data_IF_001451215958
#
_entry.id   IF_001451215958
#
_cell.length_a   1.000
_cell.length_b   1.000
_cell.length_c   1.000
_cell.angle_alpha   90.00
_cell.angle_beta   90.00
_cell.angle_gamma   90.00
#
_symmetry.space_group_name_H-M   'P 1'
#
loop_
_entity.id
_entity.type
_entity.pdbx_description
1 polymer ?
#
# COMPACT_ATOMS: atom_id res chain seq x y z
N UNK A 1 -1.85 36.22 -3.94
CA UNK A 1 -2.28 35.97 -2.90
C UNK A 1 -2.35 34.40 -2.45
N UNK A 2 -1.64 33.90 -1.61
CA UNK A 2 -1.44 32.92 -0.68
C UNK A 2 -2.82 33.04 0.64
N UNK A 3 -2.83 31.80 1.17
CA UNK A 3 -4.03 31.76 1.75
C UNK A 3 -4.17 32.52 3.39
N UNK A 4 -4.88 32.91 3.85
CA UNK A 4 -4.71 33.77 5.01
C UNK A 4 -5.16 33.33 6.19
N UNK A 5 -4.53 31.64 5.76
CA UNK A 5 -4.97 30.87 7.24
C UNK A 5 -4.32 31.22 8.29
N UNK A 6 -2.78 31.59 8.22
CA UNK A 6 -2.28 31.70 9.38
C UNK A 6 -2.62 33.23 10.28
N UNK A 7 -3.69 33.78 9.53
CA UNK A 7 -4.06 35.53 10.32
C UNK A 7 -4.98 34.91 11.37
N UNK A 8 -5.73 33.58 11.13
CA UNK A 8 -6.73 32.42 12.27
C UNK A 8 -6.19 31.72 12.80
N UNK A 9 -5.26 30.60 12.38
CA UNK A 9 -4.70 29.77 13.04
C UNK A 9 -3.35 30.25 13.47
N UNK A 10 -2.55 30.49 14.72
CA UNK A 10 -1.17 31.07 14.60
C UNK A 10 -0.57 29.79 15.17
N UNK A 11 1.16 29.74 14.88
CA UNK A 11 1.73 28.94 15.34
C UNK A 11 2.29 29.09 17.05
N UNK A 12 1.80 29.52 17.68
CA UNK A 12 1.80 29.20 18.96
C UNK A 12 0.25 28.57 19.79
N UNK A 13 0.72 27.41 20.42
CA UNK A 13 0.14 26.65 21.24
C UNK A 13 0.73 26.89 22.41
N UNK A 14 1.34 25.67 23.36
CA UNK A 14 2.35 25.94 24.12
C UNK A 14 3.19 26.48 24.12
N UNK A 15 4.03 26.75 22.97
CA UNK A 15 5.52 27.20 22.86
C UNK A 15 5.31 27.43 21.02
N UNK A 16 6.28 28.71 21.06
CA UNK A 16 6.42 29.19 19.24
C UNK A 16 6.94 28.38 19.10
N UNK A 17 6.87 27.84 17.23
CA UNK A 17 6.92 27.12 16.57
C UNK A 17 7.56 28.09 15.44
N UNK A 18 9.06 27.74 15.27
CA UNK A 18 9.89 28.83 14.43
C UNK A 18 10.15 27.82 13.24
N UNK A 19 9.90 26.61 12.58
CA UNK A 19 9.87 25.68 11.50
C UNK A 19 8.59 25.66 11.60
N UNK A 20 7.96 26.04 10.79
CA UNK A 20 6.49 25.99 10.45
C UNK A 20 6.52 26.30 8.88
N UNK A 21 5.12 25.61 8.80
CA UNK A 21 4.40 25.66 7.28
C UNK A 21 4.52 26.67 6.65
N UNK A 22 4.98 27.01 5.26
CA UNK A 22 5.06 28.20 4.83
C UNK A 22 2.96 28.22 3.98
N UNK A 23 2.95 29.67 3.29
CA UNK A 23 1.94 29.78 2.99
C UNK A 23 1.27 29.09 1.63
N UNK A 24 2.45 28.84 0.67
CA UNK A 24 2.64 27.91 -0.04
C UNK A 24 2.42 26.48 0.25
N UNK A 25 3.40 25.82 1.33
CA UNK A 25 2.98 24.59 1.77
C UNK A 25 1.58 24.13 2.17
N UNK A 26 0.53 25.21 3.09
CA UNK A 26 -0.91 25.53 3.01
C UNK A 26 -1.46 25.08 1.89
N UNK A 27 -1.30 26.18 0.69
CA UNK A 27 -2.05 25.88 -0.43
C UNK A 27 -1.84 24.54 -0.92
N UNK A 28 -0.70 24.24 -1.06
CA UNK A 28 -0.69 22.69 -1.79
C UNK A 28 -1.71 21.98 -0.72
N UNK A 29 -1.61 22.06 0.87
CA UNK A 29 -2.62 21.06 1.04
C UNK A 29 -4.08 21.33 1.19
N UNK A 30 -4.28 22.53 0.90
CA UNK A 30 -5.97 22.81 0.28
C UNK A 30 -5.61 22.18 -1.06
N UNK A 31 -5.48 22.45 -2.06
CA UNK A 31 -5.23 21.54 -3.72
C UNK A 31 -5.34 20.35 -3.36
N UNK A 32 -4.76 19.17 -2.88
CA UNK A 32 -4.36 18.29 -2.41
C UNK A 32 -6.51 17.63 -1.86
N UNK A 33 -6.64 18.10 -0.64
CA UNK A 33 -8.23 18.28 -0.24
C UNK A 33 -8.90 18.23 -1.20
N UNK A 34 -9.09 19.21 -2.22
CA UNK A 34 -9.74 19.23 -3.47
C UNK A 34 -9.71 18.21 -3.86
N UNK A 35 -8.96 17.93 -4.50
CA UNK A 35 -8.58 16.31 -5.71
C UNK A 35 -9.76 15.57 -4.70
N UNK A 36 -9.10 15.01 -3.71
CA UNK A 36 -9.06 14.06 -3.09
C UNK A 36 -10.88 13.83 -2.56
N UNK A 37 -11.12 14.90 -2.50
CA UNK A 37 -12.84 15.01 -2.54
C UNK A 37 -13.29 14.92 -3.46
N UNK A 38 -12.81 15.12 -4.82
CA UNK A 38 -13.47 15.04 -6.23
C UNK A 38 -13.33 13.65 -6.49
N UNK A 39 -12.26 12.93 -5.97
CA UNK A 39 -12.09 11.88 -6.02
C UNK A 39 -12.93 10.72 -5.35
N UNK A 40 -13.45 11.22 -4.53
CA UNK A 40 -14.22 10.34 -3.16
C UNK A 40 -15.79 10.32 -4.03
N UNK A 41 -16.37 12.03 -4.30
CA UNK A 41 -17.72 11.84 -5.14
C UNK A 41 -17.82 10.82 -6.30
N UNK A 42 -16.64 11.22 -7.13
CA UNK A 42 -16.38 10.52 -8.57
C UNK A 42 -16.63 8.85 -8.00
N UNK A 43 -16.02 8.25 -6.98
CA UNK A 43 -16.07 6.90 -6.78
C UNK A 43 -17.30 6.44 -5.86
N UNK A 44 -17.93 7.13 -5.40
CA UNK A 44 -19.22 6.57 -4.52
C UNK A 44 -20.20 7.18 -5.92
N UNK A 45 -20.15 8.18 -6.83
CA UNK A 45 -20.95 7.92 -8.33
C UNK A 45 -20.79 6.70 -9.07
N UNK A 46 -19.41 6.30 -9.08
CA UNK A 46 -19.40 5.00 -9.74
C UNK A 46 -19.68 3.63 -9.26
N UNK A 47 -19.72 3.58 -7.65
CA UNK A 47 -20.62 2.59 -7.07
C UNK A 47 -22.28 2.66 -6.88
N UNK A 48 -22.74 3.61 -7.66
CA UNK A 48 -24.50 3.30 -8.10
C UNK A 48 -24.94 2.73 -9.38
N UNK A 49 -23.69 2.53 -10.33
CA UNK A 49 -24.01 1.60 -11.34
C UNK A 49 -23.43 0.11 -11.40
N UNK A 50 -22.98 -0.11 -9.99
CA UNK A 50 -22.33 -1.33 -9.77
C UNK A 50 -23.27 -2.68 -9.28
N UNK A 51 -23.33 -3.93 -9.58
CA UNK A 51 -23.95 -5.01 -8.70
C UNK A 51 -23.67 -5.00 -7.44
N UNK A 52 -23.99 -5.09 -6.44
CA UNK A 52 -24.32 -5.01 -5.27
C UNK A 52 -22.97 -5.98 -4.79
N UNK A 53 -22.87 -6.83 -5.24
CA UNK A 53 -21.40 -7.72 -4.87
C UNK A 53 -20.31 -6.89 -4.77
N UNK A 54 -20.28 -6.03 -5.56
CA UNK A 54 -18.85 -5.34 -6.31
C UNK A 54 -18.29 -4.12 -6.13
N UNK A 55 -19.64 -3.61 -5.28
CA UNK A 55 -19.46 -1.83 -4.04
C UNK A 55 -18.72 -2.21 -3.07
N UNK A 56 -18.44 -3.36 -2.85
CA UNK A 56 -17.43 -3.42 -1.07
C UNK A 56 -16.22 -2.24 -1.68
N UNK A 57 -15.51 -3.20 -2.61
CA UNK A 57 -14.20 -2.06 -3.03
C UNK A 57 -14.22 -0.74 -3.48
N UNK A 58 -15.48 -0.28 -3.90
CA UNK A 58 -15.75 1.18 -4.63
C UNK A 58 -15.57 1.79 -2.93
N UNK A 59 -16.29 1.30 -1.52
CA UNK A 59 -16.70 1.78 -0.56
C UNK A 59 -15.51 1.63 -0.29
N UNK A 60 -14.50 1.06 -0.02
CA UNK A 60 -13.27 0.94 0.70
C UNK A 60 -11.93 1.88 0.00
N UNK A 61 -12.46 1.95 -0.66
CA UNK A 61 -11.62 3.14 -1.63
C UNK A 61 -12.23 4.55 -1.70
N UNK A 62 -13.48 4.31 -1.65
CA UNK A 62 -14.05 5.97 -1.18
C UNK A 62 -13.60 6.35 -0.18
N UNK A 63 -13.66 5.62 1.16
CA UNK A 63 -13.22 5.80 2.73
C UNK A 63 -12.16 5.93 2.39
N UNK A 64 -10.64 5.46 1.82
CA UNK A 64 -9.20 5.85 1.28
C UNK A 64 -9.12 6.99 1.19
N UNK A 65 -10.02 7.57 0.38
CA UNK A 65 -9.96 9.24 -0.15
C UNK A 65 -10.54 10.22 0.66
N UNK A 66 -11.69 9.95 1.31
CA UNK A 66 -12.28 10.26 1.97
C UNK A 66 -11.75 10.58 3.64
N UNK A 67 -11.06 10.34 3.77
CA UNK A 67 -10.06 10.14 5.61
C UNK A 67 -9.24 11.03 5.32
N UNK A 68 -8.03 11.08 4.36
CA UNK A 68 -6.75 11.87 4.20
C UNK A 68 -7.41 13.68 3.88
N UNK A 69 -8.41 12.88 2.63
CA UNK A 69 -9.31 14.78 2.29
C UNK A 69 -9.66 15.48 3.80
N UNK A 70 -10.27 14.76 4.22
CA UNK A 70 -10.53 15.49 5.81
C UNK A 70 -8.98 15.59 6.77
N UNK A 71 -8.12 15.18 6.71
CA UNK A 71 -6.99 15.06 7.52
C UNK A 71 -5.96 16.15 6.74
N UNK A 72 -6.02 16.45 5.37
CA UNK A 72 -5.86 17.53 4.55
C UNK A 72 -5.95 18.73 4.74
N UNK A 73 -7.60 18.77 4.90
CA UNK A 73 -8.07 19.94 5.45
C UNK A 73 -7.74 20.69 6.73
N UNK A 74 -7.65 19.79 8.01
CA UNK A 74 -7.02 19.95 9.00
C UNK A 74 -5.63 20.68 8.72
N UNK A 75 -4.73 19.65 8.25
CA UNK A 75 -3.60 20.28 8.04
C UNK A 75 -2.97 21.54 6.98
N UNK A 76 -4.21 21.88 5.79
CA UNK A 76 -4.01 23.11 4.79
C UNK A 76 -5.03 24.23 5.74
N UNK A 77 -5.62 23.84 7.07
CA UNK A 77 -6.27 25.02 7.91
C UNK A 77 -5.31 25.24 9.02
N UNK A 78 -3.53 24.50 9.09
CA UNK A 78 -2.83 24.87 10.45
C UNK A 78 -3.49 24.06 11.66
N UNK A 79 -4.22 23.08 11.52
CA UNK A 79 -4.67 22.65 12.91
C UNK A 79 -4.10 21.35 12.97
N UNK A 80 -4.17 20.51 14.37
CA UNK A 80 -3.38 19.03 14.37
C UNK A 80 -1.74 19.19 14.70
N UNK A 81 -1.48 20.18 14.77
CA UNK A 81 0.03 20.06 14.82
C UNK A 81 0.37 20.24 16.12
N UNK A 82 2.18 19.61 16.97
CA UNK A 82 2.52 19.84 18.20
C UNK A 82 3.83 20.26 17.37
N UNK A 83 4.72 21.08 18.52
CA UNK A 83 5.94 21.73 18.71
C UNK A 83 6.82 20.38 18.97
N UNK A 84 8.00 20.10 18.44
CA UNK A 84 8.88 19.55 19.06
C UNK A 84 10.45 20.17 18.69
N UNK A 85 11.58 20.10 19.71
CA UNK A 85 13.03 20.29 19.94
C UNK A 85 13.32 19.26 19.41
N UNK A 86 14.29 20.11 18.16
CA UNK A 86 15.06 19.80 17.21
C UNK A 86 16.36 18.82 17.73
N UNK A 87 16.53 17.73 17.40
CA UNK A 87 17.64 16.87 18.37
C UNK A 87 19.33 17.30 18.17
N UNK A 88 19.42 17.91 16.63
CA UNK A 88 20.79 18.59 16.14
C UNK A 88 20.36 19.76 16.00
N UNK A 89 20.56 21.06 17.10
CA UNK A 89 19.97 22.58 16.62
C UNK A 89 22.22 22.52 15.79
N UNK A 90 21.80 23.28 14.93
CA UNK A 90 23.08 23.21 13.84
C UNK A 90 23.15 25.40 14.28
N UNK A 91 24.70 25.42 14.19
CA UNK A 91 24.90 27.06 14.37
C UNK A 91 24.56 27.68 12.65
N UNK A 92 24.32 27.06 11.70
CA UNK A 92 24.28 28.44 10.68
C UNK A 92 22.88 27.16 9.83
N UNK A 93 21.80 27.40 10.68
CA UNK A 93 20.72 27.04 10.07
C UNK A 93 20.18 28.35 9.56
N UNK A 94 20.35 28.43 8.17
CA UNK A 94 19.48 29.72 7.53
C UNK A 94 17.24 29.55 7.98
N UNK A 95 17.62 28.51 8.30
CA UNK A 95 15.63 28.27 9.17
C UNK A 95 16.14 28.84 11.06
N UNK A 96 16.04 29.94 11.05
CA UNK A 96 15.92 30.02 12.75
C UNK A 96 15.12 29.37 13.81
N UNK A 97 15.22 28.40 14.58
CA UNK A 97 15.09 27.84 15.64
C UNK A 97 14.58 26.50 16.31
N UNK A 98 14.30 26.27 17.20
CA UNK A 98 14.96 24.71 18.24
C UNK A 98 13.69 23.91 18.05
N UNK A 99 11.98 24.71 17.64
CA UNK A 99 11.44 24.13 17.63
C UNK A 99 10.63 24.02 16.36
N UNK A 100 10.59 22.83 16.26
CA UNK A 100 9.94 22.11 14.61
C UNK A 100 8.19 21.66 14.93
N UNK A 101 7.18 21.87 13.67
CA UNK A 101 5.98 21.77 13.94
C UNK A 101 6.38 20.26 12.64
N UNK A 102 5.30 19.82 13.67
CA UNK A 102 4.34 18.04 13.18
C UNK A 102 3.50 17.84 13.49
N UNK A 103 3.07 17.54 12.16
CA UNK A 103 1.45 17.27 11.93
C UNK A 103 1.35 15.60 12.28
N UNK A 104 0.65 15.74 13.65
CA UNK A 104 0.07 14.37 14.15
C UNK A 104 -0.88 13.76 13.33
N UNK A 105 -1.76 14.75 13.22
CA UNK A 105 -3.19 14.81 12.35
C UNK A 105 -2.98 13.60 10.86
N UNK A 106 -1.06 13.78 10.19
CA UNK A 106 -1.13 12.73 9.61
C UNK A 106 -1.02 11.40 9.92
N UNK A 107 -0.15 11.13 11.04
CA UNK A 107 -0.20 9.73 11.85
C UNK A 107 -1.37 8.71 11.50
N UNK A 108 -2.37 9.78 12.23
CA UNK A 108 -3.52 9.51 12.51
C UNK A 108 -4.49 8.85 11.58
N UNK A 109 -3.99 9.96 10.37
CA UNK A 109 -4.94 9.45 9.00
C UNK A 109 -3.90 8.57 9.20
N UNK A 110 -2.82 7.77 8.97
CA UNK A 110 -2.18 6.46 8.31
C UNK A 110 -2.53 5.21 8.96
N UNK A 111 -2.75 5.59 10.32
CA UNK A 111 -3.56 4.49 11.34
C UNK A 111 -4.73 3.98 11.05
N UNK A 112 -5.74 4.83 10.21
CA UNK A 112 -6.79 4.69 9.75
C UNK A 112 -6.90 3.95 8.61
N UNK A 113 -6.03 4.69 7.60
CA UNK A 113 -5.60 4.16 5.80
C UNK A 113 -5.03 3.24 6.07
N UNK A 114 -3.61 3.10 6.24
CA UNK A 114 -3.46 1.76 6.28
C UNK A 114 -3.87 0.14 6.57
N UNK A 115 -4.34 0.10 7.61
CA UNK A 115 -5.45 -1.14 7.19
C UNK A 115 -6.68 -1.04 6.16
N UNK A 116 -6.96 0.27 5.74
CA UNK A 116 -8.45 -0.05 4.49
C UNK A 116 -7.54 0.06 3.24
N UNK A 117 -6.16 0.35 3.28
CA UNK A 117 -5.59 0.19 2.18
C UNK A 117 -4.61 -1.51 2.14
N UNK A 118 -4.14 -2.14 2.89
CA UNK A 118 -4.08 -3.25 2.83
C UNK A 118 -5.51 -4.62 2.66
N UNK A 119 -6.48 -4.10 3.32
CA UNK A 119 -7.61 -4.37 2.94
C UNK A 119 -7.96 -4.74 1.19
N UNK A 120 -8.05 -3.27 1.27
CA UNK A 120 -8.65 -3.28 -0.60
C UNK A 120 -7.55 -4.10 -1.56
N UNK A 121 -6.19 -3.68 -1.13
CA UNK A 121 -5.37 -4.19 -1.29
C UNK A 121 -5.48 -6.10 -2.21
N UNK A 122 -5.49 -6.87 -0.35
CA UNK A 122 -5.64 -8.47 -0.69
C UNK A 122 -6.92 -8.72 -0.84
N UNK A 123 -7.79 -8.07 -0.74
CA UNK A 123 -9.26 -8.78 -1.01
C UNK A 123 -9.12 -8.61 -2.84
N UNK A 124 -8.68 -7.91 -3.42
CA UNK A 124 -8.80 -7.37 -4.76
C UNK A 124 -7.44 -8.88 -5.17
N UNK A 125 -6.37 -9.20 -4.43
CA UNK A 125 -5.69 -10.12 -4.60
C UNK A 125 -6.04 -11.67 -4.49
N UNK A 126 -7.43 -11.83 -3.88
CA UNK A 126 -7.89 -12.95 -3.11
C UNK A 126 -7.00 -13.93 -2.33
N UNK A 127 -6.54 -13.08 -1.63
CA UNK A 127 -5.25 -13.72 -0.67
C UNK A 127 -6.18 -14.32 0.62
N UNK A 128 -5.70 -15.26 1.04
CA UNK A 128 -6.66 -16.31 2.11
C UNK A 128 -6.13 -15.39 3.31
N UNK A 129 -7.57 -15.10 4.43
CA UNK A 129 -8.00 -14.42 5.35
C UNK A 129 -7.05 -14.07 6.43
N UNK A 130 -6.19 -15.51 6.65
CA UNK A 130 -5.10 -15.67 7.44
C UNK A 130 -3.73 -14.50 7.26
N UNK A 131 -3.43 -14.06 5.85
CA UNK A 131 -2.60 -13.73 5.79
C UNK A 131 -2.31 -12.33 5.86
N UNK A 132 -3.82 -12.14 5.58
CA UNK A 132 -5.04 -10.08 5.95
C UNK A 132 -4.33 -9.96 6.94
N UNK A 133 -5.42 -11.23 7.93
CA UNK A 133 -5.09 -10.35 9.49
C UNK A 133 -3.95 -10.39 10.16
N UNK A 134 -2.65 -11.28 9.39
CA UNK A 134 -1.33 -11.00 9.94
C UNK A 134 -0.52 -9.88 9.16
N UNK A 135 -1.07 -9.61 8.26
CA UNK A 135 -0.38 -8.24 7.50
C UNK A 135 -1.12 -7.11 7.90
N UNK A 136 -2.52 -6.91 8.40
CA UNK A 136 -2.76 -5.64 8.82
C UNK A 136 -2.41 -5.47 10.19
N UNK A 137 -2.22 -6.40 11.08
CA UNK A 137 -1.72 -6.23 12.62
C UNK A 137 -0.06 -5.65 12.53
N UNK A 138 0.88 -6.45 11.75
CA UNK A 138 2.13 -5.98 11.17
C UNK A 138 1.84 -4.14 10.43
N UNK A 139 0.89 -4.08 9.36
CA UNK A 139 0.38 -2.71 9.43
C UNK A 139 0.72 -1.59 10.88
N UNK A 140 -0.42 -2.25 11.61
CA UNK A 140 -0.84 -1.51 12.14
C UNK A 140 0.29 -1.04 13.54
N UNK A 141 1.68 -1.79 13.71
CA UNK A 141 2.72 -1.75 14.52
C UNK A 141 3.09 -0.84 13.95
N UNK A 142 3.32 -1.11 12.27
CA UNK A 142 4.44 -0.01 11.65
C UNK A 142 3.92 1.76 12.15
N UNK A 143 2.71 1.92 12.04
CA UNK A 143 2.26 2.92 12.12
C UNK A 143 2.30 3.86 13.29
N UNK A 144 2.25 2.63 14.48
CA UNK A 144 2.64 2.81 15.76
C UNK A 144 3.68 3.58 15.75
N UNK A 145 4.74 2.81 15.43
CA UNK A 145 6.30 2.95 15.20
C UNK A 145 6.75 4.22 14.68
N UNK A 146 5.55 4.48 14.04
CA UNK A 146 6.23 5.82 12.86
C UNK A 146 5.36 7.02 13.95
N UNK A 147 4.28 6.84 14.54
CA UNK A 147 3.70 8.00 15.14
C UNK A 147 4.61 8.55 16.61
N UNK A 148 5.07 6.96 17.03
CA UNK A 148 5.95 6.94 18.54
C UNK A 148 7.64 7.69 17.93
N UNK A 149 8.09 7.26 17.06
CA UNK A 149 8.90 7.92 16.50
C UNK A 149 9.21 9.16 15.81
N UNK A 150 7.74 9.74 15.49
CA UNK A 150 8.06 11.10 15.17
C UNK A 150 7.82 12.27 16.29
N UNK A 151 7.52 11.36 17.73
CA UNK A 151 7.00 12.42 18.82
C UNK A 151 8.27 12.20 19.94
N UNK A 152 9.16 11.44 19.78
CA UNK A 152 10.35 11.10 20.55
C UNK A 152 11.33 11.72 19.90
N UNK A 153 11.72 12.91 20.90
CA UNK A 153 13.03 13.46 21.04
C UNK A 153 14.19 13.06 21.01
N UNK A 154 14.79 12.32 21.90
CA UNK A 154 15.77 11.88 22.19
C UNK A 154 16.66 10.99 21.31
N UNK A 155 17.24 10.40 21.59
CA UNK A 155 18.16 9.19 20.85
C UNK A 155 17.25 8.00 20.61
N UNK A 156 16.39 7.56 21.27
CA UNK A 156 15.78 5.74 21.44
C UNK A 156 14.52 6.27 20.44
N UNK A 157 14.32 7.56 19.33
CA UNK A 157 13.62 7.54 17.91
C UNK A 157 14.23 6.60 17.44
N UNK A 158 15.59 6.13 17.29
CA UNK A 158 16.14 5.24 16.13
C UNK A 158 15.52 4.02 16.33
N UNK A 159 15.09 3.60 17.87
CA UNK A 159 14.71 2.21 18.64
C UNK A 159 13.49 2.18 17.70
N UNK A 160 12.38 2.96 17.91
CA UNK A 160 11.44 2.91 17.02
C UNK A 160 11.53 3.20 15.21
N UNK A 161 12.42 3.74 14.96
CA UNK A 161 12.43 3.39 13.17
C UNK A 161 13.29 2.09 12.91
N UNK A 162 13.68 1.34 14.11
CA UNK A 162 13.89 0.01 13.45
C UNK A 162 13.61 -1.13 13.97
N UNK A 163 12.22 -0.94 15.18
CA UNK A 163 11.06 -1.89 15.06
C UNK A 163 10.08 -1.23 14.13
N UNK A 164 10.05 -0.36 13.38
CA UNK A 164 9.10 0.11 12.08
C UNK A 164 9.74 -0.69 10.92
N UNK A 165 11.07 -0.28 10.87
CA UNK A 165 11.24 -1.25 9.52
C UNK A 165 11.45 -2.32 9.34
N UNK A 166 11.73 -3.24 10.56
CA UNK A 166 12.10 -4.71 10.76
C UNK A 166 10.21 -5.45 10.47
N UNK A 167 9.22 -4.23 10.79
CA UNK A 167 7.87 -4.98 11.04
C UNK A 167 7.56 -5.17 9.53
N UNK A 168 7.94 -3.61 8.09
CA UNK A 168 7.94 -3.67 6.98
C UNK A 168 8.69 -4.79 6.46
N UNK A 169 9.52 -5.14 6.35
CA UNK A 169 10.74 -5.94 6.14
C UNK A 169 10.30 -7.35 6.28
N UNK A 170 9.43 -7.54 7.51
CA UNK A 170 8.39 -9.13 7.66
C UNK A 170 7.34 -8.96 6.75
N UNK A 171 6.60 -8.21 6.53
CA UNK A 171 5.42 -7.77 5.48
C UNK A 171 6.12 -8.27 4.36
N UNK A 172 7.32 -7.52 3.83
CA UNK A 172 7.98 -7.71 2.65
C UNK A 172 8.62 -9.34 2.24
N UNK A 173 8.38 -9.45 3.38
CA UNK A 173 9.81 -11.11 3.26
C UNK A 173 9.21 -11.91 2.08
N UNK A 174 9.77 -12.90 1.77
CA UNK A 174 9.24 -13.36 0.57
C UNK A 174 8.23 -14.82 0.74
N UNK A 175 8.55 -14.88 2.38
CA UNK A 175 7.60 -15.98 2.91
C UNK A 175 5.97 -15.68 2.80
N UNK A 176 5.91 -14.57 2.97
CA UNK A 176 4.69 -14.00 2.61
C UNK A 176 3.75 -14.58 0.64
N UNK A 177 4.98 -13.92 0.15
CA UNK A 177 5.10 -14.14 -1.29
C UNK A 177 4.27 -15.52 -1.89
N UNK A 178 5.14 -16.39 -1.24
CA UNK A 178 4.96 -17.96 -1.56
C UNK A 178 3.47 -18.43 -1.31
N UNK A 179 2.71 -17.76 -0.51
CA UNK A 179 1.32 -18.21 -0.20
C UNK A 179 0.13 -17.08 -1.68
N UNK A 180 0.60 -16.87 -2.45
CA UNK A 180 -0.01 -16.52 -3.07
C UNK A 180 -0.52 -17.01 -4.17
N UNK A 181 -1.86 -17.90 -4.08
CA UNK A 181 -1.85 -18.60 -5.01
C UNK A 181 -1.95 -17.63 -6.35
N UNK A 182 -0.78 -18.30 -7.47
CA UNK A 182 -0.65 -17.93 -8.53
C UNK A 182 -1.66 -19.19 -9.88
N UNK A 183 -3.01 -19.69 -9.46
CA UNK A 183 -3.75 -20.37 -10.25
C UNK A 183 -4.53 -19.78 -11.35
N UNK A 184 -5.12 -18.79 -11.27
CA UNK A 184 -6.08 -18.38 -11.99
C UNK A 184 -6.16 -17.90 -13.13
N UNK A 185 -4.43 -16.92 -13.17
CA UNK A 185 -4.10 -16.48 -14.57
C UNK A 185 -3.19 -17.67 -15.35
N UNK A 186 -2.64 -18.70 -14.77
CA UNK A 186 -2.02 -19.67 -15.79
C UNK A 186 -3.07 -20.83 -16.11
N UNK A 187 -4.41 -20.95 -15.36
CA UNK A 187 -5.59 -21.90 -16.13
C UNK A 187 -5.58 -21.20 -17.31
N UNK A 188 -6.16 -20.22 -16.84
CA UNK A 188 -7.21 -18.88 -17.96
C UNK A 188 -6.18 -19.21 -18.95
N UNK A 189 -5.02 -19.21 -19.11
CA UNK A 189 -3.68 -18.80 -20.48
C UNK A 189 -3.46 -20.68 -20.67
N UNK A 190 -3.91 -21.58 -20.10
CA UNK A 190 -3.53 -23.05 -20.35
C UNK A 190 -4.97 -23.35 -20.63
N UNK A 191 -6.28 -23.04 -20.69
CA UNK A 191 -7.39 -23.01 -20.56
C UNK A 191 -7.55 -22.67 -22.31
N UNK A 192 -6.93 -21.01 -22.86
CA UNK A 192 -7.05 -21.00 -23.76
C UNK A 192 -6.09 -21.34 -24.72
N UNK A 193 -5.04 -22.27 -24.41
CA UNK A 193 -4.44 -22.78 -25.66
C UNK A 193 -5.09 -24.42 -26.42
N UNK A 194 -5.89 -25.04 -25.84
CA UNK A 194 -6.36 -26.11 -26.12
C UNK A 194 -7.30 -25.48 -27.02
N UNK A 195 -7.31 -26.01 -28.58
CA UNK A 195 -8.47 -25.34 -29.75
C UNK A 195 -9.03 -27.00 -29.75
N UNK A 196 -10.63 -25.85 -29.78
CA UNK A 196 -11.93 -27.02 -29.57
C UNK A 196 -11.93 -27.81 -30.60
N UNK A 197 -11.93 -29.04 -30.68
CA UNK A 197 -12.48 -30.18 -31.55
C UNK A 197 -14.30 -29.84 -32.15
N UNK A 198 -13.95 -29.20 -32.97
CA UNK A 198 -15.56 -28.77 -33.24
C UNK A 198 -16.54 -30.29 -33.39
N UNK A 199 -17.71 -30.33 -32.96
CA UNK A 199 -18.83 -31.25 -32.91
C UNK A 199 -19.23 -32.24 -34.25
N UNK A 200 -19.55 -33.53 -33.91
CA UNK A 200 -20.44 -34.04 -35.38
C UNK A 200 -19.85 -34.80 -35.99
N UNK A 201 -19.64 -36.37 -36.10
CA UNK A 201 -19.96 -36.70 -36.60
C UNK A 201 -19.46 -39.06 -36.40
N UNK A 202 -20.62 -39.29 -35.87
CA UNK A 202 -20.63 -40.83 -36.01
C UNK A 202 -21.75 -41.25 -36.57
N UNK A 203 -21.61 -42.70 -37.12
CA UNK A 203 -21.19 -43.89 -36.98
C UNK A 203 -20.84 -44.81 -38.14
N UNK A 204 -19.60 -45.50 -38.84
CA UNK A 204 -19.49 -46.63 -39.30
C UNK A 204 -18.78 -47.85 -38.84
N UNK A 205 -18.96 -48.83 -38.53
CA UNK A 205 -18.42 -50.01 -38.05
C UNK A 205 -17.61 -51.26 -38.46
N UNK A 206 -16.60 -51.83 -38.01
CA UNK A 206 -16.39 -52.94 -38.47
C UNK A 206 -15.75 -53.73 -37.93
N UNK A 207 -15.93 -55.26 -36.99
CA UNK A 207 -14.79 -55.78 -36.87
C UNK A 207 -12.88 -55.89 -35.94
N UNK A 208 -12.77 -56.18 -34.40
CA UNK A 208 -12.21 -57.31 -34.01
C UNK A 208 -10.64 -57.74 -34.96
N UNK A 209 -9.80 -58.66 -34.20
CA UNK A 209 -9.04 -57.78 -33.31
C UNK A 209 -7.67 -58.37 -32.94
N UNK A 210 -6.64 -58.12 -32.27
CA UNK A 210 -5.76 -58.84 -31.92
C UNK A 210 -4.13 -58.10 -32.77
N UNK A 211 -3.20 -57.69 -31.78
CA UNK A 211 -1.62 -58.12 -31.77
C UNK A 211 -0.71 -57.15 -31.38
N UNK A 212 -0.21 -57.01 -30.33
CA UNK A 212 0.63 -56.41 -29.30
C UNK A 212 1.85 -55.76 -30.30
N UNK A 213 1.97 -54.62 -29.99
CA UNK A 213 3.55 -53.74 -30.17
C UNK A 213 3.51 -52.55 -29.31
N UNK A 214 4.50 -52.90 -28.49
CA UNK A 214 5.13 -52.14 -27.40
C UNK A 214 5.62 -50.72 -28.16
N UNK A 215 5.09 -49.42 -27.80
CA UNK A 215 6.30 -48.59 -28.02
C UNK A 215 7.66 -48.40 -27.44
N UNK A 216 8.46 -48.24 -27.42
CA UNK A 216 9.61 -48.05 -27.02
C UNK A 216 9.87 -47.07 -26.00
N UNK A 217 10.49 -46.89 -25.25
CA UNK A 217 10.82 -45.43 -24.36
C UNK A 217 12.04 -44.62 -24.76
N UNK A 218 12.24 -43.85 -25.68
CA UNK A 218 13.13 -42.89 -25.50
C UNK A 218 13.11 -42.21 -24.65
N UNK A 219 14.25 -42.56 -23.72
CA UNK A 219 14.86 -41.81 -22.51
C UNK A 219 15.63 -40.65 -23.47
N UNK A 220 15.12 -39.82 -23.35
CA UNK A 220 15.48 -38.09 -23.90
C UNK A 220 16.40 -37.49 -22.34
N UNK A 221 17.56 -37.58 -22.40
CA UNK A 221 18.66 -37.05 -21.24
C UNK A 221 18.26 -35.85 -20.76
N UNK A 222 18.36 -35.38 -19.44
CA UNK A 222 18.57 -34.68 -18.93
C UNK A 222 19.39 -33.34 -18.99
N UNK A 223 19.27 -32.77 -19.40
CA UNK A 223 20.07 -31.13 -19.17
C UNK A 223 19.92 -30.10 -18.55
N UNK A 224 20.27 -30.16 -17.22
CA UNK A 224 19.98 -29.15 -16.19
C UNK A 224 20.92 -27.97 -16.51
N UNK A 225 20.48 -26.74 -16.76
CA UNK A 225 21.03 -25.46 -16.71
C UNK A 225 21.59 -25.31 -15.33
N UNK A 226 23.15 -25.11 -15.14
CA UNK A 226 23.82 -24.65 -14.23
C UNK A 226 23.37 -23.18 -13.38
N UNK A 227 23.09 -23.08 -12.33
CA UNK A 227 22.91 -22.12 -11.75
C UNK A 227 24.31 -20.98 -11.52
N UNK A 228 24.85 -20.05 -12.76
CA UNK A 228 25.95 -18.40 -12.09
C UNK A 228 25.91 -18.00 -10.96
N UNK A 229 26.30 -17.72 -10.09
CA UNK A 229 26.34 -16.61 -9.39
C UNK A 229 26.22 -15.41 -9.37
N UNK A 230 25.41 -14.41 -8.74
CA UNK A 230 25.51 -13.62 -7.85
C UNK A 230 26.73 -12.83 -7.82
N UNK A 231 26.28 -11.51 -8.35
CA UNK A 231 27.25 -10.20 -8.45
C UNK A 231 26.53 -9.25 -8.38
N UNK A 232 26.77 -9.02 -6.84
CA UNK A 232 26.61 -7.82 -6.11
C UNK A 232 27.06 -6.80 -6.72
N UNK A 233 26.29 -5.25 -7.39
CA UNK A 233 26.71 -4.01 -6.86
C UNK A 233 25.42 -3.06 -6.82
N UNK A 234 25.41 -2.36 -5.71
CA UNK A 234 25.29 -1.40 -4.87
C UNK A 234 26.40 -0.39 -5.15
N UNK A 235 25.83 0.99 -6.18
CA UNK A 235 26.86 2.18 -5.58
C UNK A 235 25.87 2.77 -5.88
#
# INVERSE_FOLDING_TARGET
MGNDVFRHNGFTNTVTTNNHITAAGSDWYWTVCSVMTVSTLALMALSFFKQRSQRLLYYIAAGLTLIPAISYFCMGSNLGWTAILVEWVRSDANVHGDMRQIFYVRYIDYFITVPLLFTLLLLSCGLPTSTLLYTLLMGEVWVIMALVGALVHSEYKWGFFTFGTVALLFVASPSSMRDAPMPVLLDKISSASTPSALPGLSPCGSSTPSSGVSPRVVTSSLRTPRPSPMVSWIS
#
